data_IF_419131191453
#
_entry.id   IF_419131191453
#
_cell.length_a   1.000
_cell.length_b   1.000
_cell.length_c   1.000
_cell.angle_alpha   90.00
_cell.angle_beta   90.00
_cell.angle_gamma   90.00
#
_symmetry.space_group_name_H-M   'P 1'
#
loop_
_entity.id
_entity.type
_entity.pdbx_description
1 polymer ?
#
# COMPACT_ATOMS: atom_id res chain seq x y z
N UNK A 1 -31.73 -9.97 -20.90
CA UNK A 1 -30.54 -10.23 -21.47
C UNK A 1 -29.30 -10.77 -20.54
N UNK A 2 -29.05 -11.84 -20.58
CA UNK A 2 -27.95 -12.08 -19.56
C UNK A 2 -26.64 -11.82 -19.90
N UNK A 3 -25.78 -11.39 -19.07
CA UNK A 3 -24.28 -10.89 -19.14
C UNK A 3 -23.98 -9.65 -18.68
N UNK A 4 -24.57 -9.63 -17.21
CA UNK A 4 -23.48 -9.06 -16.51
C UNK A 4 -22.39 -9.67 -15.96
N UNK A 5 -21.72 -8.68 -16.24
CA UNK A 5 -20.31 -8.93 -15.39
C UNK A 5 -19.80 -10.48 -14.75
N UNK A 6 -18.80 -10.75 -15.45
CA UNK A 6 -17.98 -11.51 -15.40
C UNK A 6 -17.10 -10.40 -14.04
N UNK A 7 -17.33 -10.23 -13.62
CA UNK A 7 -16.61 -9.33 -12.27
C UNK A 7 -15.29 -9.23 -12.03
N UNK A 8 -14.28 -9.18 -13.37
CA UNK A 8 -12.99 -9.61 -13.05
C UNK A 8 -12.81 -8.38 -11.77
N UNK A 9 -12.82 -9.16 -10.71
CA UNK A 9 -11.20 -8.01 -9.47
C UNK A 9 -10.20 -7.35 -10.07
N UNK A 10 -10.58 -6.35 -9.80
CA UNK A 10 -9.45 -4.97 -10.44
C UNK A 10 -8.04 -5.70 -9.88
N UNK A 11 -7.07 -6.34 -10.94
CA UNK A 11 -6.08 -6.86 -10.56
C UNK A 11 -4.66 -6.02 -9.72
N UNK A 12 -5.29 -4.85 -9.39
CA UNK A 12 -4.78 -4.04 -8.23
C UNK A 12 -5.13 -3.97 -7.21
N UNK A 13 -6.68 -4.22 -6.89
CA UNK A 13 -7.38 -4.66 -5.54
C UNK A 13 -6.77 -6.01 -5.06
N UNK A 14 -7.38 -6.58 -6.27
CA UNK A 14 -6.52 -8.64 -5.73
C UNK A 14 -5.50 -8.35 -5.33
N UNK A 15 -4.16 -7.44 -5.31
CA UNK A 15 -2.91 -7.53 -5.22
C UNK A 15 -3.24 -7.38 -4.35
N UNK A 16 -3.86 -5.82 -3.53
CA UNK A 16 -3.46 -5.54 -2.15
C UNK A 16 -4.31 -6.67 -0.96
N UNK A 17 -5.40 -7.07 -1.93
CA UNK A 17 -6.51 -8.25 -1.07
C UNK A 17 -5.18 -9.78 -0.29
N UNK A 18 -4.23 -10.15 -1.64
CA UNK A 18 -3.12 -10.73 -0.79
C UNK A 18 -2.37 -10.56 -0.11
N UNK A 19 -2.26 -9.25 -0.08
CA UNK A 19 -1.14 -8.84 1.19
C UNK A 19 -1.64 -8.94 2.35
N UNK A 20 -2.51 -8.76 2.63
CA UNK A 20 -3.52 -8.55 3.76
C UNK A 20 -3.27 -7.10 4.17
N UNK A 21 -3.39 -5.96 3.87
CA UNK A 21 -3.20 -5.20 4.21
C UNK A 21 -4.68 -3.83 3.34
N UNK A 22 -5.63 -4.82 3.31
CA UNK A 22 -6.53 -4.05 2.81
C UNK A 22 -6.68 -2.98 3.00
N UNK A 23 -7.37 -3.12 4.57
CA UNK A 23 -8.26 -2.11 5.57
C UNK A 23 -7.07 -0.61 5.42
N UNK A 24 -5.41 -0.46 5.66
CA UNK A 24 -4.38 0.30 5.58
C UNK A 24 -4.59 0.77 4.18
N UNK A 25 -4.91 0.05 3.10
CA UNK A 25 -4.85 0.80 1.94
C UNK A 25 -6.02 1.62 1.63
N UNK A 26 -7.31 1.21 1.85
CA UNK A 26 -8.29 1.43 2.14
C UNK A 26 -8.76 2.95 2.70
N UNK A 27 -8.12 3.19 4.17
CA UNK A 27 -7.93 3.85 4.73
C UNK A 27 -7.15 5.27 4.23
N UNK A 28 -6.18 5.05 3.85
CA UNK A 28 -4.92 5.44 2.41
C UNK A 28 -5.34 6.77 1.67
N UNK A 29 -6.55 5.72 1.02
CA UNK A 29 -7.12 5.94 -0.53
C UNK A 29 -8.19 7.06 -0.02
N UNK A 30 -9.04 6.88 1.38
CA UNK A 30 -9.81 7.83 1.61
C UNK A 30 -9.12 9.02 2.31
N UNK A 31 -8.42 9.12 2.84
CA UNK A 31 -7.53 10.29 3.25
C UNK A 31 -7.18 10.73 2.13
N UNK A 32 -6.61 10.23 1.06
CA UNK A 32 -6.13 11.07 -0.56
C UNK A 32 -7.82 11.56 -1.02
N UNK A 33 -8.86 10.94 -1.36
CA UNK A 33 -10.07 11.12 -1.72
C UNK A 33 -10.73 12.25 -0.91
N UNK A 34 -10.75 12.68 0.35
CA UNK A 34 -10.75 13.62 1.46
C UNK A 34 -10.46 14.88 0.65
N UNK A 35 -8.56 14.78 0.88
CA UNK A 35 -7.84 16.22 0.80
C UNK A 35 -6.52 16.05 -0.38
N UNK A 36 -7.41 15.02 -1.33
CA UNK A 36 -6.71 15.31 -2.83
C UNK A 36 -5.18 15.97 -2.91
N UNK A 37 -4.31 15.07 -1.72
CA UNK A 37 -2.86 15.65 -1.24
C UNK A 37 -2.18 14.80 -0.16
N UNK A 38 -1.78 13.26 -0.95
CA UNK A 38 -0.97 12.73 -0.02
C UNK A 38 0.00 13.17 0.70
N UNK A 39 0.31 14.47 0.83
CA UNK A 39 1.36 14.44 1.80
C UNK A 39 0.46 15.16 2.92
N UNK A 40 -0.84 14.96 3.01
CA UNK A 40 -1.34 15.55 4.23
C UNK A 40 -1.78 14.41 4.64
N UNK A 41 -1.45 13.03 4.10
CA UNK A 41 -1.79 11.61 4.51
C UNK A 41 -0.76 10.70 5.23
N UNK A 42 0.14 11.26 5.84
CA UNK A 42 1.20 10.72 6.05
C UNK A 42 1.11 9.81 7.40
N UNK A 43 -0.07 9.59 8.16
CA UNK A 43 -0.05 8.56 9.16
C UNK A 43 -0.31 7.48 8.27
N UNK A 44 -1.36 7.56 7.16
CA UNK A 44 -2.30 6.38 6.91
C UNK A 44 -0.89 6.11 5.97
N UNK A 45 -0.08 6.68 5.24
CA UNK A 45 1.07 6.21 4.27
C UNK A 45 1.64 5.17 5.42
N UNK A 46 2.28 5.84 6.68
CA UNK A 46 3.03 5.40 7.52
C UNK A 46 2.48 3.26 7.78
N UNK A 47 1.05 3.80 8.18
CA UNK A 47 0.69 2.37 8.62
C UNK A 47 0.44 1.66 7.01
N UNK A 48 0.10 1.81 5.80
CA UNK A 48 0.22 1.12 4.70
C UNK A 48 1.79 0.43 4.89
N UNK A 49 2.58 1.14 4.79
CA UNK A 49 3.82 0.91 4.33
C UNK A 49 4.76 -0.18 5.82
N UNK A 50 3.91 0.07 6.78
CA UNK A 50 4.34 -0.97 7.76
C UNK A 50 3.65 -2.19 7.42
N UNK A 51 2.50 -2.34 7.16
CA UNK A 51 1.85 -3.15 7.08
C UNK A 51 2.27 -4.41 6.05
N UNK A 52 2.47 -3.56 4.93
CA UNK A 52 2.66 -3.89 3.45
C UNK A 52 4.57 -4.49 3.85
N UNK A 53 5.03 -3.83 4.46
CA UNK A 53 6.48 -4.94 4.68
C UNK A 53 6.45 -6.06 5.76
N UNK A 54 5.33 -6.20 6.56
CA UNK A 54 5.16 -7.09 7.56
C UNK A 54 4.65 -8.18 6.76
N UNK A 55 3.74 -7.91 5.87
CA UNK A 55 2.80 -9.14 5.63
C UNK A 55 3.44 -9.55 4.04
N UNK A 56 4.04 -8.36 3.06
CA UNK A 56 4.14 -9.05 1.27
C UNK A 56 5.39 -9.57 1.42
N UNK A 57 6.12 -10.37 0.92
CA UNK A 57 7.02 -10.82 0.13
C UNK A 57 7.84 -10.20 -1.41
N UNK A 58 6.63 -9.37 -2.29
CA UNK A 58 7.18 -9.44 -3.35
C UNK A 58 8.10 -7.87 -3.40
N UNK A 59 8.39 -8.17 -4.91
CA UNK A 59 9.62 -7.48 -5.18
C UNK A 59 9.01 -5.74 -4.67
N UNK A 60 8.11 -5.42 -4.71
CA UNK A 60 8.17 -4.04 -3.97
C UNK A 60 8.14 -3.76 -2.30
N UNK A 61 7.86 -4.92 -1.52
CA UNK A 61 8.14 -4.49 -0.03
C UNK A 61 9.35 -4.87 0.39
N UNK A 62 9.97 -5.76 -0.66
CA UNK A 62 11.26 -5.87 -0.80
C UNK A 62 12.03 -4.43 -0.81
N UNK A 63 12.04 -3.85 -2.10
CA UNK A 63 12.81 -2.78 -2.41
C UNK A 63 12.24 -1.73 -1.21
N UNK A 64 11.34 -1.13 -0.66
CA UNK A 64 11.06 -0.78 0.65
C UNK A 64 11.86 -0.84 1.45
N UNK A 65 11.83 -2.16 2.12
CA UNK A 65 12.89 -2.72 3.23
C UNK A 65 14.13 -2.02 3.00
N UNK A 66 14.42 -2.55 2.01
CA UNK A 66 15.75 -1.65 1.20
C UNK A 66 16.02 -0.33 1.48
N UNK A 67 15.34 0.36 0.69
CA UNK A 67 15.07 2.20 0.73
C UNK A 67 15.26 2.51 2.33
N UNK A 68 14.91 1.75 3.24
CA UNK A 68 14.84 2.26 4.31
C UNK A 68 15.84 1.88 5.20
N UNK A 69 16.28 0.61 4.92
CA UNK A 69 17.76 0.51 5.67
C UNK A 69 18.85 1.06 5.08
N UNK A 70 18.83 1.65 3.85
CA UNK A 70 19.95 2.39 3.23
C UNK A 70 19.77 3.56 3.94
N UNK A 71 18.77 4.16 3.98
CA UNK A 71 18.28 6.01 4.98
C UNK A 71 18.94 5.83 6.06
N UNK A 72 18.42 5.29 7.00
CA UNK A 72 19.05 4.57 8.20
C UNK A 72 20.54 4.63 8.27
N UNK A 73 21.46 3.49 6.95
CA UNK A 73 22.83 3.69 6.59
C UNK A 73 23.27 5.00 6.97
N UNK A 74 22.69 6.09 6.09
CA UNK A 74 23.38 7.19 5.40
C UNK A 74 22.63 8.08 6.56
N UNK A 75 21.72 8.29 7.68
CA UNK A 75 21.42 8.96 8.60
C UNK A 75 22.93 8.44 10.08
N UNK A 76 23.51 7.81 10.04
CA UNK A 76 24.69 6.95 11.19
C UNK A 76 25.86 7.59 10.51
N UNK A 77 26.20 8.25 9.41
CA UNK A 77 27.68 8.58 9.06
C UNK A 77 27.78 10.21 9.08
#
# INVERSE_FOLDING_TARGET
MSNLEEEEEDPYNARIERTGCAQENEDLQICFYDKKDWRLCQEEMKRFRQCFQANSKNAGSQELKTSEQEQYKQSDK
#
